data_IF_183392558192
#
_entry.id   IF_183392558192
#
_cell.length_a   1.000
_cell.length_b   1.000
_cell.length_c   1.000
_cell.angle_alpha   90.00
_cell.angle_beta   90.00
_cell.angle_gamma   90.00
#
_symmetry.space_group_name_H-M   'P 1'
#
loop_
_entity.id
_entity.type
_entity.pdbx_description
1 polymer ?
#
# COMPACT_ATOMS: atom_id res chain seq x y z
N UNK A 1 -26.49 25.51 -31.00
CA UNK A 1 -26.60 23.78 -30.02
C UNK A 1 -24.80 23.79 -29.86
N UNK A 2 -25.20 22.95 -28.65
CA UNK A 2 -24.58 22.62 -27.39
C UNK A 2 -23.73 21.33 -28.40
N UNK A 3 -22.42 21.10 -28.20
CA UNK A 3 -21.66 20.20 -27.00
C UNK A 3 -20.26 19.91 -27.28
N UNK A 4 -19.55 20.26 -25.88
CA UNK A 4 -18.75 20.01 -25.63
C UNK A 4 -18.19 18.47 -25.23
N UNK A 5 -16.86 17.85 -25.64
CA UNK A 5 -17.14 16.60 -25.08
C UNK A 5 -15.51 16.38 -25.12
N UNK A 6 -14.35 16.87 -24.21
CA UNK A 6 -14.59 15.93 -23.20
C UNK A 6 -13.85 14.44 -23.22
N UNK A 7 -12.79 13.71 -22.71
CA UNK A 7 -11.85 13.98 -22.00
C UNK A 7 -11.17 12.94 -22.08
N UNK A 8 -9.64 12.91 -22.80
CA UNK A 8 -8.15 12.00 -22.15
C UNK A 8 -8.88 10.51 -22.22
N UNK A 9 -8.63 9.60 -23.49
CA UNK A 9 -7.97 8.46 -23.24
C UNK A 9 -6.93 8.19 -22.40
N UNK A 10 -6.70 7.80 -21.38
CA UNK A 10 -6.07 7.61 -20.30
C UNK A 10 -5.54 5.93 -20.83
N UNK A 11 -4.40 5.88 -21.76
CA UNK A 11 -3.88 4.71 -21.58
C UNK A 11 -3.04 4.68 -20.37
N UNK A 12 -4.07 4.06 -19.38
CA UNK A 12 -3.35 3.59 -17.92
C UNK A 12 -2.74 2.12 -18.61
N UNK A 13 -0.98 2.32 -18.56
CA UNK A 13 -0.02 1.49 -18.34
C UNK A 13 -1.32 0.36 -17.53
N UNK A 14 -1.27 -0.95 -17.76
CA UNK A 14 -1.62 -2.23 -17.73
C UNK A 14 -0.37 -2.41 -16.68
N UNK A 15 -0.21 -2.37 -15.97
CA UNK A 15 0.86 -2.48 -14.58
C UNK A 15 0.38 -3.80 -14.27
N UNK A 16 1.40 -4.62 -14.27
CA UNK A 16 1.23 -6.20 -13.82
C UNK A 16 0.47 -6.06 -12.22
N UNK A 17 -0.90 -5.89 -12.24
CA UNK A 17 -1.63 -6.01 -10.73
C UNK A 17 -0.75 -6.48 -9.42
N UNK A 18 0.08 -7.14 -10.13
CA UNK A 18 0.71 -7.87 -8.46
C UNK A 18 2.24 -7.29 -8.72
N UNK A 19 2.71 -6.30 -9.55
CA UNK A 19 4.02 -5.76 -9.63
C UNK A 19 4.08 -4.04 -8.21
N UNK A 20 2.74 -3.65 -8.05
CA UNK A 20 2.11 -2.65 -7.17
C UNK A 20 1.01 -3.22 -6.11
N UNK A 21 1.02 -3.39 -4.92
CA UNK A 21 0.18 -3.05 -3.72
C UNK A 21 -0.09 -1.66 -4.03
N UNK A 22 -1.65 -1.63 -4.32
CA UNK A 22 -2.54 -0.07 -4.00
C UNK A 22 -3.12 -0.61 -2.80
N UNK A 23 -2.35 -0.10 -1.71
CA UNK A 23 -3.21 -0.31 -0.08
C UNK A 23 -4.07 0.65 0.21
N UNK A 24 -4.94 0.31 0.72
CA UNK A 24 -6.28 1.11 1.41
C UNK A 24 -5.63 2.14 2.37
N UNK A 25 -6.73 3.36 2.09
CA UNK A 25 -5.93 4.10 3.59
C UNK A 25 -6.18 3.77 4.89
N UNK A 26 -6.89 2.80 5.30
CA UNK A 26 -6.61 2.23 6.13
C UNK A 26 -5.41 1.38 6.81
N UNK A 27 -5.52 0.83 5.38
CA UNK A 27 -3.78 -0.49 5.45
C UNK A 27 -3.12 1.12 5.53
N UNK A 28 -2.96 1.66 5.04
CA UNK A 28 -1.72 3.09 5.10
C UNK A 28 -1.66 3.49 6.78
N UNK A 29 -2.62 4.35 7.33
CA UNK A 29 -3.03 4.42 8.64
C UNK A 29 -2.37 3.77 9.58
N UNK A 30 -2.62 2.19 9.64
CA UNK A 30 -1.98 1.10 9.85
C UNK A 30 -0.54 0.98 10.15
N UNK A 31 -0.02 1.56 9.05
CA UNK A 31 1.41 1.06 8.73
C UNK A 31 1.85 2.32 8.69
N UNK A 32 1.42 3.58 8.75
CA UNK A 32 2.13 4.62 9.19
C UNK A 32 2.03 5.18 11.11
N UNK A 33 0.81 4.65 11.47
CA UNK A 33 1.03 4.29 13.53
C UNK A 33 1.91 3.51 13.75
N UNK A 34 2.43 2.47 12.76
CA UNK A 34 3.62 1.33 13.37
C UNK A 34 4.93 2.36 12.78
N UNK A 35 4.70 2.85 11.86
CA UNK A 35 6.64 4.48 11.37
C UNK A 35 6.28 4.68 12.80
N UNK A 36 5.42 5.60 13.68
CA UNK A 36 5.80 6.35 14.54
C UNK A 36 6.27 6.00 15.19
N UNK A 37 5.87 4.67 15.83
CA UNK A 37 6.46 4.04 16.69
C UNK A 37 7.45 3.39 16.57
N UNK A 38 7.75 2.77 15.53
CA UNK A 38 9.57 2.45 15.50
C UNK A 38 9.71 2.30 13.33
N UNK A 39 10.64 3.16 13.41
CA UNK A 39 10.88 3.62 11.67
C UNK A 39 11.37 2.69 11.43
N UNK A 40 12.02 1.17 12.08
CA UNK A 40 12.79 0.03 11.46
C UNK A 40 12.09 -1.04 12.42
N UNK A 41 10.89 -1.40 11.42
CA UNK A 41 10.97 -3.05 11.99
C UNK A 41 11.26 -3.42 12.03
N UNK A 42 12.08 -4.95 13.22
CA UNK A 42 12.60 -6.25 13.12
C UNK A 42 11.72 -6.67 12.15
N UNK A 43 12.07 -8.04 11.85
CA UNK A 43 11.66 -9.11 10.53
C UNK A 43 10.51 -9.73 11.60
N UNK A 44 10.46 -9.67 13.48
CA UNK A 44 9.53 -10.20 14.18
C UNK A 44 8.55 -9.29 13.85
N UNK A 45 8.68 -8.31 14.19
CA UNK A 45 7.55 -6.72 13.98
C UNK A 45 6.59 -7.11 12.95
N UNK A 46 7.50 -7.31 11.42
CA UNK A 46 6.62 -6.95 10.66
C UNK A 46 5.63 -8.24 10.38
N UNK A 47 6.22 -9.55 10.80
CA UNK A 47 5.00 -10.59 11.05
C UNK A 47 3.97 -10.83 12.23
N UNK A 48 4.45 -10.04 13.21
CA UNK A 48 3.28 -9.35 14.27
C UNK A 48 2.52 -8.35 13.71
N UNK A 49 2.82 -8.06 12.95
CA UNK A 49 1.71 -6.76 12.19
C UNK A 49 0.69 -7.20 11.30
N UNK A 50 1.08 -8.51 10.80
CA UNK A 50 0.46 -9.04 9.67
C UNK A 50 -0.58 -9.82 10.40
N UNK A 51 -0.77 -10.26 11.86
CA UNK A 51 -1.27 -11.12 12.46
C UNK A 51 -2.10 -10.14 13.46
N UNK A 52 -1.89 -8.98 13.73
CA UNK A 52 -1.87 -8.21 15.11
C UNK A 52 -2.99 -7.10 13.81
N UNK A 53 -2.83 -6.85 12.60
CA UNK A 53 -3.94 -6.22 12.26
C UNK A 53 -4.29 -6.90 10.92
N UNK A 54 -5.51 -7.50 11.12
CA UNK A 54 -6.37 -8.50 10.35
C UNK A 54 -6.68 -7.60 8.35
N UNK A 55 -6.65 -6.39 8.46
CA UNK A 55 -6.53 -5.65 7.04
C UNK A 55 -5.10 -5.40 6.68
N UNK A 56 -3.97 -6.12 7.16
CA UNK A 56 -2.71 -6.18 6.73
C UNK A 56 -2.53 -8.05 6.22
N UNK A 57 -3.23 -8.61 6.87
CA UNK A 57 -3.18 -10.19 6.60
C UNK A 57 -3.26 -10.30 5.10
N UNK A 58 -3.48 -9.96 4.09
CA UNK A 58 -3.28 -9.35 2.38
C UNK A 58 -2.44 -9.28 2.13
N UNK A 59 -1.15 -8.51 2.68
CA UNK A 59 0.10 -7.74 2.68
C UNK A 59 0.90 -8.66 2.72
N UNK A 60 2.07 -9.28 1.55
CA UNK A 60 3.10 -9.92 1.87
C UNK A 60 4.56 -9.63 2.61
N UNK A 61 4.90 -9.88 3.65
CA UNK A 61 5.75 -9.71 4.51
C UNK A 61 6.96 -8.86 3.44
N UNK A 62 6.95 -8.85 2.25
CA UNK A 62 8.04 -8.29 1.38
C UNK A 62 7.68 -7.09 1.08
N UNK A 63 6.34 -6.68 0.95
CA UNK A 63 5.64 -5.72 0.22
C UNK A 63 5.64 -4.18 1.99
N UNK A 64 5.57 -4.76 3.32
CA UNK A 64 5.45 -4.45 4.51
C UNK A 64 7.19 -3.39 4.43
N UNK A 65 8.21 -4.45 3.92
CA UNK A 65 9.79 -4.05 4.00
C UNK A 65 9.79 -3.60 2.80
N UNK A 66 9.14 -3.27 1.48
CA UNK A 66 9.50 -2.61 0.48
C UNK A 66 8.56 -0.95 1.70
N UNK A 67 7.55 -1.24 1.63
CA UNK A 67 6.84 0.24 2.48
C UNK A 67 7.77 0.81 3.15
N UNK A 68 7.96 0.71 4.28
CA UNK A 68 9.14 1.03 5.33
C UNK A 68 10.28 1.49 4.93
N UNK A 69 10.96 1.10 3.68
CA UNK A 69 12.36 1.46 2.85
C UNK A 69 11.84 2.41 2.46
N UNK A 70 10.72 2.45 1.74
CA UNK A 70 10.15 4.17 1.14
C UNK A 70 9.49 5.36 1.45
N UNK A 71 9.30 4.82 2.95
CA UNK A 71 8.66 5.85 3.98
C UNK A 71 10.17 6.62 4.83
#
# INVERSE_FOLDING_TARGET
MMSVTSCKDSKGAAIDPGKYVRYTPEQVEALERLYHECPKPSAIRRQQLIRECPILSNIEPKQIKVWFQNR
#
